data_IF_208670895275
#
_entry.id   IF_208670895275
#
_cell.length_a   1.000
_cell.length_b   1.000
_cell.length_c   1.000
_cell.angle_alpha   90.00
_cell.angle_beta   90.00
_cell.angle_gamma   90.00
#
_symmetry.space_group_name_H-M   'P 1'
#
loop_
_entity.id
_entity.type
_entity.pdbx_description
1 polymer ?
#
# COMPACT_ATOMS: atom_id res chain seq x y z
N UNK A 1 -11.92 15.45 -3.87
CA UNK A 1 -11.91 15.25 -2.85
C UNK A 1 -11.64 14.64 -2.39
N UNK A 2 -10.62 14.31 -1.32
CA UNK A 2 -10.10 12.80 -0.97
C UNK A 2 -11.30 12.02 -0.27
N UNK A 3 -12.03 11.47 -1.21
CA UNK A 3 -12.72 9.97 -0.87
C UNK A 3 -11.36 8.93 -0.44
N UNK A 4 -11.23 9.07 1.09
CA UNK A 4 -10.70 8.42 1.72
C UNK A 4 -11.21 7.20 1.61
N UNK A 5 -11.41 6.59 0.93
CA UNK A 5 -12.37 4.94 0.41
C UNK A 5 -12.06 3.93 1.85
N UNK A 6 -13.05 4.39 2.89
CA UNK A 6 -13.09 3.62 3.98
C UNK A 6 -14.45 2.52 3.85
N UNK A 7 -15.33 3.07 2.74
CA UNK A 7 -16.32 2.01 2.36
C UNK A 7 -16.39 1.07 0.93
N UNK A 8 -16.45 0.03 1.23
CA UNK A 8 -16.52 -1.02 0.04
C UNK A 8 -17.10 -0.44 -0.50
N UNK A 9 -18.37 0.04 -0.44
CA UNK A 9 -19.59 0.48 -1.51
C UNK A 9 -19.46 1.79 -2.18
N UNK A 10 -18.70 2.22 -1.86
CA UNK A 10 -18.28 3.14 -2.67
C UNK A 10 -16.97 3.09 -4.09
N UNK A 11 -16.46 2.02 -3.61
CA UNK A 11 -14.98 1.93 -4.50
C UNK A 11 -15.73 2.10 -5.56
N UNK A 12 -16.67 1.04 -5.91
CA UNK A 12 -16.62 0.53 -7.73
C UNK A 12 -17.41 2.14 -8.51
N UNK A 13 -17.83 2.90 -8.14
CA UNK A 13 -18.06 4.06 -8.70
C UNK A 13 -17.43 5.18 -9.41
N UNK A 14 -15.79 4.94 -8.30
CA UNK A 14 -15.21 5.34 -8.68
C UNK A 14 -13.95 5.07 -9.68
N UNK A 15 -13.50 3.77 -9.86
CA UNK A 15 -12.62 2.71 -10.22
C UNK A 15 -12.99 2.61 -11.87
N UNK A 16 -14.41 3.20 -12.48
CA UNK A 16 -15.27 3.01 -13.71
C UNK A 16 -14.13 4.65 -14.52
N UNK A 17 -14.06 5.36 -13.81
CA UNK A 17 -14.11 6.63 -14.24
C UNK A 17 -12.60 6.66 -13.99
N UNK A 18 -11.73 5.65 -13.39
CA UNK A 18 -10.24 5.88 -13.34
C UNK A 18 -9.61 5.30 -14.61
N UNK A 19 -10.92 3.63 -15.51
CA UNK A 19 -10.27 3.35 -16.51
C UNK A 19 -10.36 3.90 -17.27
N UNK A 20 -10.82 4.73 -17.91
CA UNK A 20 -10.99 5.74 -19.17
C UNK A 20 -9.91 6.55 -18.96
N UNK A 21 -9.02 7.23 -17.60
CA UNK A 21 -8.35 7.92 -17.74
C UNK A 21 -7.32 7.01 -18.13
N UNK A 22 -6.88 5.78 -17.15
CA UNK A 22 -5.58 4.74 -17.37
C UNK A 22 -5.39 4.88 -19.19
N UNK A 23 -6.47 4.55 -19.40
CA UNK A 23 -6.67 4.13 -20.98
C UNK A 23 -6.07 5.26 -21.85
N UNK A 24 -6.41 6.40 -21.73
CA UNK A 24 -6.38 7.89 -22.72
C UNK A 24 -4.63 8.41 -22.02
N UNK A 25 -4.10 8.08 -20.60
CA UNK A 25 -2.71 8.60 -20.54
C UNK A 25 -2.06 7.37 -21.32
N UNK A 26 -2.25 6.11 -21.07
CA UNK A 26 -1.15 5.24 -22.36
C UNK A 26 -0.71 5.27 -23.43
N UNK A 27 -1.26 6.10 -24.35
CA UNK A 27 -1.32 6.64 -25.36
C UNK A 27 0.21 7.40 -25.59
N UNK A 28 1.09 7.91 -24.38
CA UNK A 28 2.51 8.36 -24.86
C UNK A 28 3.46 6.76 -24.17
N UNK A 29 4.06 6.18 -25.82
CA UNK A 29 5.04 5.17 -26.07
C UNK A 29 6.47 6.05 -25.42
N UNK A 30 6.25 6.26 -24.29
CA UNK A 30 7.43 6.63 -23.29
C UNK A 30 8.15 5.79 -21.98
N UNK A 31 9.09 5.39 -22.61
CA UNK A 31 10.14 3.98 -21.53
C UNK A 31 10.24 4.78 -19.76
N UNK A 32 9.66 4.73 -19.22
CA UNK A 32 9.80 4.45 -17.86
C UNK A 32 11.31 4.72 -17.61
N UNK A 33 11.65 6.25 -17.32
CA UNK A 33 12.91 6.56 -16.52
C UNK A 33 13.13 5.80 -15.19
N UNK A 34 14.31 5.07 -15.05
CA UNK A 34 14.66 4.80 -13.67
C UNK A 34 15.35 6.12 -13.49
N UNK A 35 14.82 6.95 -11.97
CA UNK A 35 15.23 7.52 -11.44
C UNK A 35 16.90 7.24 -10.54
N UNK A 36 17.80 7.76 -10.94
CA UNK A 36 19.14 7.54 -10.43
C UNK A 36 19.21 7.83 -8.67
N UNK A 37 18.87 6.31 -8.14
CA UNK A 37 19.17 5.89 -7.31
C UNK A 37 20.88 6.48 -6.43
N UNK A 38 20.48 7.58 -5.85
CA UNK A 38 21.75 8.09 -4.60
C UNK A 38 21.68 6.41 -3.44
N UNK A 39 22.64 6.15 -3.74
CA UNK A 39 22.78 4.99 -2.40
C UNK A 39 22.84 5.37 -0.56
N UNK A 40 23.27 6.87 -0.37
CA UNK A 40 23.19 7.21 0.31
C UNK A 40 22.09 8.35 0.85
N UNK A 41 21.04 8.49 -0.09
CA UNK A 41 19.99 9.47 0.17
C UNK A 41 18.93 8.86 1.22
N UNK A 42 19.29 9.31 2.48
CA UNK A 42 18.05 9.54 3.51
C UNK A 42 16.80 10.34 2.97
N UNK A 43 15.79 9.71 3.36
CA UNK A 43 14.62 10.67 3.48
C UNK A 43 13.90 11.01 4.30
N UNK A 44 14.01 12.64 4.53
CA UNK A 44 13.80 13.08 5.66
C UNK A 44 12.23 13.02 5.71
N UNK A 45 11.42 12.33 7.06
CA UNK A 45 10.18 12.13 7.42
C UNK A 45 9.58 13.44 7.64
N UNK A 46 8.58 13.77 7.27
CA UNK A 46 7.98 15.22 7.78
C UNK A 46 6.39 14.37 8.71
N UNK A 47 6.41 14.91 10.05
CA UNK A 47 5.19 14.05 10.93
C UNK A 47 4.18 15.54 11.31
N UNK A 48 4.12 16.07 10.25
CA UNK A 48 2.95 17.34 10.58
C UNK A 48 2.05 16.75 10.08
N UNK A 49 0.97 17.33 11.18
CA UNK A 49 -0.45 16.74 10.58
C UNK A 49 -1.22 17.76 10.07
N UNK A 50 -1.32 17.54 8.25
CA UNK A 50 -1.99 18.66 7.53
C UNK A 50 -2.95 17.94 7.51
N UNK A 51 -4.40 19.02 6.71
CA UNK A 51 -5.71 19.03 6.89
C UNK A 51 -5.67 18.65 5.05
N UNK A 52 -6.71 17.56 4.81
CA UNK A 52 -7.04 16.66 3.70
C UNK A 52 -6.83 17.86 2.45
N UNK A 53 -7.55 18.94 2.43
CA UNK A 53 -7.50 20.33 1.60
C UNK A 53 -6.10 20.72 1.46
N UNK A 54 -5.47 20.78 2.61
CA UNK A 54 -3.86 20.94 2.51
C UNK A 54 -3.12 20.16 0.75
N UNK A 55 -3.28 18.98 1.67
CA UNK A 55 -2.79 17.53 1.31
C UNK A 55 -3.26 17.51 -0.42
N UNK A 56 -4.23 17.82 -0.78
CA UNK A 56 -4.50 18.18 -1.98
C UNK A 56 -3.69 19.21 -3.01
N UNK A 57 -3.81 20.26 -2.03
CA UNK A 57 -3.10 21.45 -2.75
C UNK A 57 -1.48 21.31 -3.38
N UNK A 58 -0.79 20.12 -1.95
CA UNK A 58 0.52 19.76 -2.10
C UNK A 58 0.45 18.74 -3.71
N UNK A 59 -0.37 17.96 -3.65
CA UNK A 59 -0.44 16.84 -4.61
C UNK A 59 -1.13 16.80 -5.64
N UNK A 60 -1.08 17.67 -6.19
CA UNK A 60 -2.18 18.18 -7.01
C UNK A 60 -2.24 17.39 -8.61
N UNK A 61 -1.30 16.30 -8.31
CA UNK A 61 -0.87 15.21 -9.20
C UNK A 61 -1.48 13.45 -8.98
N UNK A 62 -2.01 13.81 -7.69
CA UNK A 62 -2.90 12.63 -7.27
C UNK A 62 -4.52 13.06 -7.05
N UNK A 63 -5.83 12.20 -7.70
CA UNK A 63 -6.41 12.55 -8.18
C UNK A 63 -7.34 11.22 -6.97
N UNK A 64 -7.70 11.58 -6.02
CA UNK A 64 -9.01 10.61 -5.10
C UNK A 64 -8.11 9.68 -4.53
N UNK A 65 -6.62 9.57 -4.39
CA UNK A 65 -5.62 8.70 -4.16
C UNK A 65 -5.08 8.11 -4.91
N UNK A 66 -5.49 8.12 -6.23
CA UNK A 66 -4.91 7.74 -7.40
C UNK A 66 -3.95 8.37 -8.15
N UNK A 67 -2.10 7.80 -8.42
CA UNK A 67 -1.48 8.66 -9.32
C UNK A 67 -1.44 7.71 -10.54
N UNK A 68 -1.76 8.21 -11.68
CA UNK A 68 -0.95 7.35 -12.97
C UNK A 68 0.28 8.17 -12.98
N UNK A 69 1.40 7.15 -13.64
CA UNK A 69 2.99 7.27 -13.71
C UNK A 69 2.57 7.10 -15.51
N UNK A 70 3.06 8.24 -16.28
CA UNK A 70 2.76 8.55 -17.67
C UNK A 70 4.25 7.93 -18.31
N UNK A 71 4.02 6.71 -18.50
CA UNK A 71 5.33 5.93 -19.11
C UNK A 71 5.15 4.44 -19.52
N UNK A 72 5.26 3.86 -20.50
CA UNK A 72 4.65 2.83 -21.11
C UNK A 72 5.49 1.68 -19.61
N UNK A 73 4.91 0.54 -19.63
CA UNK A 73 5.40 -0.52 -18.55
C UNK A 73 5.35 -0.29 -16.65
N UNK A 74 5.08 1.04 -16.44
CA UNK A 74 4.52 1.30 -14.83
C UNK A 74 4.02 0.46 -14.11
N UNK A 75 4.72 0.15 -13.44
CA UNK A 75 3.97 -1.19 -12.51
C UNK A 75 2.49 -0.40 -11.64
N UNK A 76 1.66 -1.23 -11.69
CA UNK A 76 0.44 -0.74 -11.37
C UNK A 76 -0.06 -1.25 -9.66
N UNK A 77 0.67 -0.29 -9.10
CA UNK A 77 0.70 -0.58 -7.10
C UNK A 77 -0.68 -0.55 -6.28
N UNK A 78 -1.66 -1.34 -5.89
CA UNK A 78 -2.37 -1.15 -5.22
C UNK A 78 -1.76 -0.80 -3.67
N UNK A 79 -1.75 -0.10 -2.51
CA UNK A 79 -1.52 0.56 -1.99
C UNK A 79 -2.26 0.19 -0.41
N UNK A 80 -2.65 -0.79 0.46
CA UNK A 80 -3.72 -1.18 1.41
C UNK A 80 -3.65 -0.54 2.49
N UNK A 81 -4.24 0.11 3.41
CA UNK A 81 -3.59 0.75 4.61
C UNK A 81 -4.67 0.76 5.23
N UNK A 82 -4.66 -0.13 6.27
CA UNK A 82 -6.00 -0.02 7.96
C UNK A 82 -5.92 1.51 8.00
N UNK A 83 -7.55 1.74 8.48
CA UNK A 83 -7.45 2.65 9.18
C UNK A 83 -8.78 2.80 9.78
N UNK A 84 -8.48 2.57 11.20
CA UNK A 84 -9.61 2.66 12.13
C UNK A 84 -9.47 3.68 13.29
N UNK A 85 -9.84 5.09 13.03
CA UNK A 85 -9.51 6.03 14.27
C UNK A 85 -8.11 6.31 13.95
N UNK A 86 -7.64 6.50 13.38
CA UNK A 86 -6.08 6.24 12.86
C UNK A 86 -5.83 7.74 12.13
N UNK A 87 -6.58 8.97 11.63
CA UNK A 87 -6.73 9.56 11.40
C UNK A 87 -5.82 10.75 11.01
N UNK A 88 -4.74 11.16 12.28
CA UNK A 88 -3.94 11.59 12.39
C UNK A 88 -2.44 10.65 12.13
N UNK A 89 -2.48 9.75 12.26
CA UNK A 89 -1.60 8.60 11.08
C UNK A 89 -1.36 8.39 9.86
N UNK A 90 -2.76 8.64 9.34
CA UNK A 90 -3.08 8.33 7.72
C UNK A 90 -2.78 9.66 7.07
N UNK A 91 -3.11 10.95 7.61
CA UNK A 91 -2.47 11.92 7.14
C UNK A 91 -0.59 12.56 7.32
N UNK A 92 0.01 12.03 8.19
CA UNK A 92 1.21 11.90 8.15
C UNK A 92 1.43 10.94 7.17
N UNK A 93 1.26 9.65 7.02
CA UNK A 93 1.24 8.60 6.02
C UNK A 93 1.14 8.97 4.76
N UNK A 94 0.04 9.74 4.68
CA UNK A 94 -0.37 10.04 2.87
C UNK A 94 0.85 11.51 2.73
N UNK A 95 1.11 12.16 3.63
CA UNK A 95 1.82 13.52 3.15
C UNK A 95 3.52 12.86 2.85
N UNK A 96 4.12 11.63 3.51
CA UNK A 96 4.97 11.33 3.04
C UNK A 96 5.57 10.25 2.03
N UNK A 97 4.09 9.61 1.88
CA UNK A 97 4.27 8.34 0.96
C UNK A 97 4.08 9.24 -0.70
N UNK A 98 2.90 10.21 -0.99
CA UNK A 98 3.08 10.58 -1.75
C UNK A 98 4.17 11.53 -2.62
N UNK A 99 4.87 12.24 -1.60
CA UNK A 99 6.09 12.65 -2.12
C UNK A 99 7.04 11.75 -2.45
N UNK A 100 7.04 10.77 -1.55
CA UNK A 100 8.16 9.05 -1.92
C UNK A 100 7.78 8.45 -3.43
N UNK A 101 6.74 8.11 -3.37
CA UNK A 101 6.21 7.31 -4.57
C UNK A 101 6.08 8.42 -5.63
N UNK A 102 6.59 9.72 -5.80
CA UNK A 102 6.46 10.62 -6.95
C UNK A 102 7.90 10.90 -7.42
N UNK A 103 9.11 10.36 -6.95
CA UNK A 103 9.83 9.85 -7.48
C UNK A 103 10.14 8.18 -8.01
N UNK A 104 9.05 7.15 -8.09
CA UNK A 104 9.50 6.06 -8.70
C UNK A 104 8.14 5.60 -9.83
N UNK A 105 8.84 5.04 -10.80
CA UNK A 105 8.08 4.82 -12.04
C UNK A 105 6.84 3.76 -12.20
N UNK A 106 5.82 3.97 -10.89
CA UNK A 106 4.37 3.63 -10.28
C UNK A 106 3.43 4.41 -11.21
N UNK A 107 2.34 3.32 -11.09
CA UNK A 107 1.08 3.74 -11.02
C UNK A 107 0.28 3.45 -9.97
N UNK A 108 0.05 4.53 -8.99
CA UNK A 108 -0.25 3.93 -7.53
C UNK A 108 -1.54 4.11 -7.26
N UNK A 109 -2.17 3.32 -6.28
CA UNK A 109 -3.63 3.98 -5.66
C UNK A 109 -3.43 3.78 -4.02
N UNK A 110 -4.09 4.04 -3.08
CA UNK A 110 -3.90 4.08 -2.03
C UNK A 110 -5.51 3.88 -1.14
N UNK A 111 -5.40 3.13 -0.97
CA UNK A 111 -7.06 2.23 -0.29
C UNK A 111 -6.85 2.13 0.85
N UNK A 112 -7.72 2.83 1.51
CA UNK A 112 -7.88 2.54 3.05
C UNK A 112 -9.05 1.35 3.50
N UNK A 113 -8.43 0.36 4.60
CA UNK A 113 -9.77 -0.33 4.76
C UNK A 113 -9.99 0.12 5.98
N UNK A 114 -11.25 0.05 6.54
CA UNK A 114 -12.34 -0.08 8.09
C UNK A 114 -11.73 -1.72 8.09
N UNK A 115 -12.03 -1.72 9.95
CA UNK A 115 -12.57 -2.84 10.45
C UNK A 115 -13.49 -4.00 9.83
N UNK A 116 -13.85 -4.82 9.29
CA UNK A 116 -14.81 -5.45 9.17
C UNK A 116 -14.89 -6.30 11.23
N UNK A 117 -16.17 -5.62 11.41
CA UNK A 117 -16.84 -6.26 12.55
C UNK A 117 -18.78 -5.73 12.45
N UNK A 118 -18.97 -7.19 13.10
CA UNK A 118 -20.31 -7.20 13.28
C UNK A 118 -20.74 -6.75 14.62
N UNK A 119 -20.09 -6.45 15.67
CA UNK A 119 -19.93 -5.51 17.16
C UNK A 119 -19.01 -4.44 17.09
N UNK A 120 -19.43 -3.23 17.02
CA UNK A 120 -17.96 -2.28 17.13
C UNK A 120 -17.32 -2.17 18.23
N UNK A 121 -17.22 -3.18 18.99
CA UNK A 121 -16.16 -2.66 20.01
C UNK A 121 -15.34 -3.68 20.86
N UNK A 122 -15.18 -5.01 19.71
CA UNK A 122 -14.60 -5.82 20.82
C UNK A 122 -12.80 -6.34 20.29
N UNK A 123 -13.04 -6.63 19.03
CA UNK A 123 -11.75 -7.53 18.21
C UNK A 123 -11.47 -6.83 16.86
N UNK A 124 -10.03 -6.17 16.46
CA UNK A 124 -9.86 -6.36 14.90
C UNK A 124 -9.54 -7.14 14.18
N UNK A 125 -9.92 -7.96 13.50
CA UNK A 125 -9.15 -8.30 12.34
C UNK A 125 -8.23 -8.02 11.00
N UNK A 126 -7.26 -7.96 11.03
CA UNK A 126 -6.66 -7.37 10.46
C UNK A 126 -6.42 -7.73 9.02
N UNK A 127 -6.14 -9.45 9.14
CA UNK A 127 -6.27 -10.60 8.00
C UNK A 127 -7.76 -10.53 6.91
N UNK A 128 -8.37 -10.20 7.83
CA UNK A 128 -9.83 -10.47 6.81
C UNK A 128 -10.04 -8.74 6.41
N UNK A 129 -10.06 -8.04 7.27
CA UNK A 129 -9.93 -6.77 6.36
C UNK A 129 -8.87 -6.38 5.22
N UNK A 130 -8.17 -7.19 5.29
CA UNK A 130 -6.91 -6.93 3.71
C UNK A 130 -7.33 -8.28 2.89
N UNK A 131 -8.36 -9.11 3.56
CA UNK A 131 -8.55 -10.29 2.71
C UNK A 131 -9.67 -9.62 1.68
N UNK A 132 -10.84 -9.07 2.59
CA UNK A 132 -11.82 -8.22 1.70
C UNK A 132 -11.16 -7.22 0.75
N UNK A 133 -10.23 -6.12 1.38
CA UNK A 133 -9.63 -4.98 0.36
C UNK A 133 -9.14 -5.95 -0.74
N UNK A 134 -8.62 -6.76 -0.59
CA UNK A 134 -7.67 -7.88 -1.84
C UNK A 134 -9.10 -8.09 -2.93
N UNK A 135 -10.08 -8.91 -2.61
CA UNK A 135 -11.12 -8.99 -3.47
C UNK A 135 -11.38 -7.73 -4.31
N UNK A 136 -12.02 -7.00 -3.44
CA UNK A 136 -12.19 -5.84 -4.27
C UNK A 136 -11.23 -5.29 -5.24
N UNK A 137 -10.35 -5.20 -4.82
CA UNK A 137 -8.87 -4.91 -6.11
C UNK A 137 -9.08 -5.58 -7.09
N UNK A 138 -9.24 -6.70 -7.17
CA UNK A 138 -9.12 -7.93 -8.07
C UNK A 138 -10.42 -7.63 -9.16
N UNK A 139 -11.52 -7.15 -8.11
CA UNK A 139 -12.82 -6.24 -9.08
C UNK A 139 -12.86 -5.15 -9.52
N UNK A 140 -11.55 -4.39 -9.37
CA UNK A 140 -11.53 -3.39 -9.88
C UNK A 140 -11.18 -3.00 -11.44
N UNK A 141 -11.78 -2.44 -12.32
CA UNK A 141 -11.33 -2.25 -13.50
C UNK A 141 -9.94 -1.92 -13.83
N UNK A 142 -9.38 -1.11 -12.74
CA UNK A 142 -7.35 -1.30 -12.35
C UNK A 142 -7.02 -2.55 -12.71
N UNK A 143 -6.62 -3.00 -13.53
CA UNK A 143 -5.67 -4.15 -13.21
C UNK A 143 -4.59 -4.11 -12.65
N UNK A 144 -4.73 -4.42 -10.79
CA UNK A 144 -3.53 -4.11 -10.55
C UNK A 144 -2.51 -5.21 -10.20
N UNK A 145 -1.41 -4.87 -10.82
CA UNK A 145 0.11 -6.07 -11.17
C UNK A 145 0.38 -6.37 -9.71
N UNK A 146 0.56 -5.14 -8.32
CA UNK A 146 1.20 -4.79 -7.48
C UNK A 146 -0.08 -4.86 -6.16
N UNK A 147 0.28 -5.55 -5.07
CA UNK A 147 -0.49 -5.11 -4.16
C UNK A 147 0.55 -5.50 -2.54
N UNK A 148 0.39 -3.71 -1.79
CA UNK A 148 1.21 -3.70 -0.88
C UNK A 148 0.14 -3.34 0.30
N UNK A 149 0.63 -4.30 1.51
CA UNK A 149 -0.60 -4.16 2.54
C UNK A 149 0.71 -3.68 3.55
N UNK A 150 -0.11 -2.34 3.89
CA UNK A 150 0.95 -1.07 4.35
C UNK A 150 0.27 -0.39 6.32
N UNK A 151 0.91 -0.82 6.78
CA UNK A 151 0.51 -0.37 8.14
C UNK A 151 0.80 1.61 8.70
N UNK A 152 -0.14 2.13 8.83
CA UNK A 152 -0.55 3.28 8.51
C UNK A 152 0.29 4.04 9.83
N UNK A 153 1.39 3.76 10.25
CA UNK A 153 1.98 3.98 11.11
C UNK A 153 3.72 4.19 10.83
N UNK A 154 3.87 3.01 9.82
CA UNK A 154 5.20 3.35 9.10
C UNK A 154 5.81 4.18 8.00
N UNK A 155 6.74 4.52 7.87
CA UNK A 155 7.48 5.72 7.01
C UNK A 155 8.44 5.25 6.47
N UNK A 156 8.67 5.42 5.48
CA UNK A 156 10.00 5.21 4.77
C UNK A 156 11.33 6.38 4.78
N UNK A 157 11.95 5.85 5.31
CA UNK A 157 13.48 6.75 5.65
C UNK A 157 14.55 6.65 5.01
N UNK A 158 14.44 5.81 3.58
CA UNK A 158 15.39 5.27 2.64
C UNK A 158 15.03 4.94 1.32
N UNK A 159 15.58 6.14 -0.04
CA UNK A 159 15.05 6.29 -1.12
C UNK A 159 15.39 5.24 -1.58
N UNK A 160 16.23 4.01 -1.12
CA UNK A 160 16.68 2.85 -1.96
C UNK A 160 14.88 1.55 -1.90
N UNK A 161 14.38 1.89 -0.90
CA UNK A 161 13.22 1.17 -0.51
C UNK A 161 12.21 1.52 -2.12
N UNK A 162 11.42 0.51 -2.69
CA UNK A 162 10.87 0.01 -3.89
C UNK A 162 9.45 0.09 -3.88
N UNK A 163 8.80 0.58 -4.03
CA UNK A 163 7.25 -0.07 -3.62
C UNK A 163 6.45 -0.55 -5.02
N UNK A 164 7.35 -1.72 -5.24
CA UNK A 164 6.86 -2.64 -6.34
C UNK A 164 6.98 -3.83 -6.02
N UNK A 165 6.67 -4.94 -6.78
CA UNK A 165 6.47 -6.27 -6.52
C UNK A 165 7.95 -7.27 -7.31
N UNK A 166 8.24 -8.04 -6.97
CA UNK A 166 9.18 -8.96 -7.63
C UNK A 166 8.83 -10.36 -7.36
N UNK A 167 9.67 -11.38 -8.28
CA UNK A 167 9.30 -12.45 -8.40
C UNK A 167 8.86 -13.76 -7.09
N UNK A 168 9.82 -12.96 -5.77
CA UNK A 168 9.67 -13.30 -4.68
C UNK A 168 8.58 -12.87 -3.82
N UNK A 169 8.18 -13.19 -2.66
CA UNK A 169 7.15 -11.70 -1.80
C UNK A 169 8.25 -10.97 -1.28
N UNK A 170 8.05 -9.91 -1.04
CA UNK A 170 9.03 -8.43 -0.31
C UNK A 170 8.10 -8.15 1.00
N UNK A 171 9.32 -8.02 2.15
CA UNK A 171 9.06 -7.31 2.95
C UNK A 171 10.01 -6.20 3.01
N UNK A 172 8.76 -5.12 2.75
CA UNK A 172 9.63 -3.73 2.68
C UNK A 172 10.20 -2.88 3.77
N UNK A 173 9.82 -3.38 5.22
CA UNK A 173 10.29 -2.61 6.04
C UNK A 173 11.05 -3.67 7.08
N UNK A 174 12.16 -4.19 6.49
CA UNK A 174 12.89 -4.93 7.41
C UNK A 174 13.55 -4.45 8.26
N UNK A 175 13.41 -3.16 8.34
CA UNK A 175 14.26 -2.42 10.00
C UNK A 175 13.52 -1.05 10.23
N UNK A 176 13.01 -1.09 11.15
CA UNK A 176 11.96 -0.48 11.88
C UNK A 176 12.80 0.12 12.90
N UNK A 177 12.66 1.46 13.96
CA UNK A 177 13.37 2.21 14.24
C UNK A 177 13.13 1.83 16.22
N UNK A 178 12.22 1.29 16.30
CA UNK A 178 11.91 0.50 17.51
C UNK A 178 12.39 -0.81 17.36
N UNK A 179 12.79 -1.50 16.30
CA UNK A 179 13.51 -3.01 16.79
C UNK A 179 14.98 -2.45 16.58
N UNK A 180 15.24 -1.65 16.43
CA UNK A 180 16.93 -1.12 16.92
C UNK A 180 17.26 -1.68 17.96
N UNK A 181 16.62 -2.13 18.93
CA UNK A 181 17.68 -2.37 20.53
C UNK A 181 17.07 -3.85 20.77
N UNK A 182 15.98 -4.72 20.03
CA UNK A 182 15.55 -5.80 20.26
C UNK A 182 15.72 -6.54 18.71
N UNK A 183 16.60 -7.46 18.36
CA UNK A 183 17.07 -8.00 16.90
C UNK A 183 16.34 -9.26 17.56
N UNK A 184 14.81 -9.64 17.50
CA UNK A 184 13.97 -10.41 17.45
C UNK A 184 12.72 -10.69 16.78
N UNK A 185 12.66 -11.47 15.95
CA UNK A 185 11.46 -12.21 15.40
C UNK A 185 10.60 -11.63 13.74
N UNK A 186 10.16 -11.95 12.95
CA UNK A 186 9.51 -11.34 12.04
C UNK A 186 8.13 -10.99 12.92
N UNK A 187 7.54 -9.93 13.34
CA UNK A 187 6.65 -9.31 13.87
C UNK A 187 5.89 -8.81 12.26
N UNK A 188 4.53 -9.69 12.05
CA UNK A 188 4.79 -9.10 11.01
C UNK A 188 3.24 -8.10 10.92
N UNK A 189 3.80 -7.15 11.48
CA UNK A 189 3.03 -5.83 11.47
C UNK A 189 4.24 -5.14 11.20
N UNK A 190 3.93 -4.88 9.59
CA UNK A 190 5.20 -4.22 9.04
C UNK A 190 4.42 -3.80 7.14
N UNK A 191 5.35 -3.78 6.16
CA UNK A 191 4.86 -3.33 5.02
C UNK A 191 5.36 -4.44 4.28
N UNK A 192 4.45 -4.79 3.30
CA UNK A 192 4.42 -5.87 2.65
C UNK A 192 4.15 -6.63 0.90
N UNK A 193 5.09 -6.84 0.14
CA UNK A 193 4.19 -6.68 -1.32
C UNK A 193 4.27 -8.10 -1.78
N UNK A 194 3.00 -8.11 -2.18
CA UNK A 194 2.62 -9.31 -3.18
C UNK A 194 2.44 -9.31 -4.69
N UNK A 195 2.64 -9.84 -5.60
CA UNK A 195 1.59 -9.61 -6.63
C UNK A 195 0.75 -10.58 -6.57
N UNK A 196 -0.81 -10.62 -7.40
CA UNK A 196 -2.14 -10.98 -7.02
C UNK A 196 -1.87 -12.21 -6.96
N UNK A 197 -1.20 -13.03 -7.85
CA UNK A 197 -1.34 -14.99 -8.02
C UNK A 197 -0.49 -14.92 -6.16
N UNK A 198 0.93 -14.60 -6.13
CA UNK A 198 1.98 -14.95 -4.61
C UNK A 198 0.97 -14.69 -3.24
N UNK A 199 0.11 -13.56 -3.36
CA UNK A 199 -1.49 -13.44 -2.22
C UNK A 199 -2.18 -14.79 -2.38
N UNK A 200 -2.86 -15.09 -3.38
CA UNK A 200 -3.74 -16.26 -3.50
C UNK A 200 -3.10 -17.69 -3.20
N UNK A 201 -2.20 -17.80 -3.68
CA UNK A 201 -0.98 -18.69 -3.46
C UNK A 201 -0.49 -18.80 -2.01
N UNK A 202 -0.23 -18.09 -1.13
CA UNK A 202 0.28 -17.80 0.14
C UNK A 202 -0.80 -17.80 1.20
N UNK A 203 -1.59 -17.92 0.87
CA UNK A 203 -2.81 -17.33 1.91
C UNK A 203 -2.30 -16.71 2.95
N UNK A 204 -1.87 -15.68 2.44
CA UNK A 204 -0.93 -14.95 3.44
C UNK A 204 -1.88 -14.03 4.85
N UNK A 205 -3.23 -14.24 5.10
CA UNK A 205 -4.23 -13.79 6.45
C UNK A 205 -4.86 -14.44 6.42
N UNK A 206 -5.15 -15.03 8.03
CA UNK A 206 -6.29 -15.93 8.48
C UNK A 206 -7.40 -14.60 8.49
N UNK A 207 -8.85 -15.17 8.17
CA UNK A 207 -9.92 -14.94 8.80
C UNK A 207 -10.30 -15.04 9.73
N UNK A 208 -9.86 -15.81 10.48
CA UNK A 208 -9.79 -16.54 11.93
C UNK A 208 -9.51 -15.47 13.37
N UNK A 209 -8.43 -14.85 13.00
CA UNK A 209 -7.55 -13.88 14.48
C UNK A 209 -8.15 -12.97 14.37
N UNK A 210 -8.95 -12.60 15.39
CA UNK A 210 -9.38 -11.38 16.49
C UNK A 210 -8.12 -10.77 17.36
N UNK A 211 -7.96 -9.85 16.88
CA UNK A 211 -6.83 -8.74 18.10
C UNK A 211 -5.65 -8.62 17.39
N UNK A 212 -4.50 -8.12 18.20
CA UNK A 212 -3.33 -7.68 17.64
C UNK A 212 -2.33 -8.82 17.10
N UNK A 213 -1.94 -9.12 16.24
CA UNK A 213 -1.09 -9.88 15.13
C UNK A 213 -1.35 -10.50 14.56
N UNK A 214 -2.11 -10.44 13.62
CA UNK A 214 -2.99 -11.25 12.78
C UNK A 214 -2.81 -11.79 11.24
N UNK A 215 -1.21 -11.84 11.50
CA UNK A 215 -0.90 -12.36 9.99
C UNK A 215 -0.51 -14.05 9.87
N UNK A 216 -1.34 -14.68 9.10
CA UNK A 216 -0.82 -15.99 8.83
C UNK A 216 0.89 -16.59 9.39
N UNK A 217 1.21 -17.38 10.38
CA UNK A 217 2.57 -17.86 10.56
C UNK A 217 2.61 -18.49 9.34
N UNK A 218 3.38 -17.68 8.17
CA UNK A 218 3.50 -18.73 7.07
C UNK A 218 5.25 -18.81 7.47
N UNK A 219 5.71 -19.95 7.77
CA UNK A 219 6.79 -20.45 8.37
C UNK A 219 7.60 -19.70 7.33
N UNK A 220 8.98 -19.29 7.77
CA UNK A 220 9.56 -18.63 6.63
C UNK A 220 10.47 -19.73 5.67
N UNK A 221 10.39 -20.89 6.23
CA UNK A 221 10.30 -22.56 5.41
C UNK A 221 9.62 -22.67 4.15
N UNK A 222 8.40 -21.87 4.22
CA UNK A 222 7.64 -22.12 3.12
C UNK A 222 8.69 -20.59 1.53
N UNK A 223 8.32 -19.46 2.46
CA UNK A 223 9.09 -18.44 1.37
C UNK A 223 10.18 -18.79 0.93
N UNK A 224 11.36 -19.48 1.38
CA UNK A 224 12.56 -20.11 1.14
C UNK A 224 12.93 -21.51 0.01
N UNK A 225 11.95 -22.13 0.35
CA UNK A 225 12.10 -23.81 -0.27
C UNK A 225 11.47 -23.97 -1.68
N UNK A 226 10.86 -22.94 -2.29
CA UNK A 226 11.02 -23.45 -3.79
C UNK A 226 11.80 -22.65 -5.13
N UNK A 227 13.07 -22.32 -4.74
CA UNK A 227 14.23 -22.06 -5.82
C UNK A 227 13.90 -23.22 -6.89
#
# INVERSE_FOLDING_TARGET
MFQVMCDASEIIWAAEFYEDRIKQELFINSLCRLPAKDKNKLVSVNKSVLPFSVLNRLFTHVNDGLRVHNCSFAERVAIVVPCRNRSKHLRILLLNLHAFLSEQPITYGIFTVDHVSEHKDIHYNKGASMNGAFVHLMESPINWTCIIFHDVDLLPENALITYNCLKSPRHLSTTVNYFRQHPVILWLGVVVAFTPEQFVKLNVYSNSYWGWGAISPISTTELNTRE
#
